data_IF_650255416930
#
_entry.id   IF_650255416930
#
_cell.length_a   1.000
_cell.length_b   1.000
_cell.length_c   1.000
_cell.angle_alpha   90.00
_cell.angle_beta   90.00
_cell.angle_gamma   90.00
#
_symmetry.space_group_name_H-M   'P 1'
#
loop_
_entity.id
_entity.type
_entity.pdbx_description
1 polymer ?
#
# COMPACT_ATOMS: atom_id res chain seq x y z
N UNK A 1 -6.79 16.29 0.89
CA UNK A 1 -5.83 17.04 -0.28
C UNK A 1 -6.24 18.21 -0.81
N UNK A 2 -7.33 17.43 -1.63
CA UNK A 2 -8.31 18.37 -2.53
C UNK A 2 -8.67 19.70 -1.94
N UNK A 3 -7.97 20.96 -2.33
CA UNK A 3 -8.37 21.77 -1.92
C UNK A 3 -9.24 23.02 -2.98
N UNK A 4 -9.60 22.07 -4.51
CA UNK A 4 -10.03 23.56 -5.44
C UNK A 4 -11.78 23.10 -5.12
N UNK A 5 -12.34 23.37 -5.20
CA UNK A 5 -13.71 23.49 -5.10
C UNK A 5 -14.14 22.53 -6.42
N UNK A 6 -13.58 22.41 -7.24
CA UNK A 6 -13.83 21.34 -8.51
C UNK A 6 -13.68 19.92 -8.05
N UNK A 7 -12.55 19.99 -7.28
CA UNK A 7 -12.25 18.53 -6.38
C UNK A 7 -12.72 18.26 -5.25
N UNK A 8 -13.08 19.14 -5.07
CA UNK A 8 -14.00 18.56 -3.81
C UNK A 8 -15.64 18.11 -4.22
N UNK A 9 -15.78 19.24 -5.29
CA UNK A 9 -17.27 18.70 -6.25
C UNK A 9 -17.48 17.53 -6.63
N UNK A 10 -16.49 16.81 -7.20
CA UNK A 10 -16.20 15.96 -8.24
C UNK A 10 -15.81 14.64 -7.63
N UNK A 11 -15.08 14.61 -6.15
CA UNK A 11 -14.34 13.36 -5.20
C UNK A 11 -12.89 13.24 -6.52
N UNK A 12 -12.56 13.88 -7.08
CA UNK A 12 -11.46 13.62 -7.59
C UNK A 12 -10.03 14.36 -7.26
N UNK A 13 -9.10 13.97 -7.44
CA UNK A 13 -7.73 14.87 -7.42
C UNK A 13 -7.21 15.07 -8.87
N UNK A 14 -6.95 16.48 -9.26
CA UNK A 14 -7.06 17.51 -10.36
C UNK A 14 -5.43 17.29 -10.38
N UNK A 15 -4.94 18.41 -9.32
CA UNK A 15 -3.54 18.63 -8.96
C UNK A 15 -2.73 17.92 -7.84
N UNK A 16 -1.60 17.65 -8.44
CA UNK A 16 -0.99 17.22 -7.51
C UNK A 16 -0.16 18.32 -6.09
N UNK A 17 -0.85 17.89 -4.90
CA UNK A 17 -0.43 18.66 -3.61
C UNK A 17 0.58 18.32 -3.02
N UNK A 18 1.36 18.79 -3.11
CA UNK A 18 2.49 18.73 -1.57
C UNK A 18 2.11 19.26 0.29
N UNK A 19 2.44 18.35 0.68
CA UNK A 19 2.50 18.57 2.17
C UNK A 19 3.62 17.69 2.97
N UNK A 20 3.81 18.68 3.81
CA UNK A 20 5.00 18.22 4.36
C UNK A 20 4.89 17.64 6.12
N UNK A 21 4.73 16.52 6.47
CA UNK A 21 4.91 16.22 8.20
C UNK A 21 6.20 15.53 8.71
N UNK A 22 5.63 15.01 9.67
CA UNK A 22 7.39 14.72 10.57
C UNK A 22 6.00 12.96 11.26
N UNK A 23 7.34 12.25 11.26
CA UNK A 23 6.43 10.83 11.46
C UNK A 23 7.68 10.25 12.42
N UNK A 24 7.22 9.50 13.67
CA UNK A 24 7.95 8.83 14.45
C UNK A 24 7.91 7.64 14.60
N UNK A 25 8.96 6.40 13.60
CA UNK A 25 9.58 5.16 13.43
C UNK A 25 8.92 4.83 14.82
N UNK A 26 8.74 3.20 14.52
CA UNK A 26 8.67 2.50 16.06
C UNK A 26 7.80 2.85 17.04
N UNK A 27 6.53 3.20 16.48
CA UNK A 27 5.52 4.12 16.84
C UNK A 27 5.69 4.72 17.67
N UNK A 28 6.50 5.54 18.04
CA UNK A 28 6.91 6.60 18.43
C UNK A 28 7.83 7.13 19.11
N UNK A 29 8.74 5.75 19.26
CA UNK A 29 9.68 5.75 20.34
C UNK A 29 11.12 5.47 19.22
N UNK A 30 10.86 5.42 18.02
CA UNK A 30 12.20 5.55 17.19
C UNK A 30 12.62 6.85 16.66
N UNK A 31 13.57 7.23 15.66
CA UNK A 31 14.13 8.62 15.39
C UNK A 31 12.80 9.09 14.18
N UNK A 32 12.41 10.51 14.45
CA UNK A 32 11.97 11.05 13.49
C UNK A 32 12.33 10.85 12.34
N UNK A 33 11.34 11.16 11.29
CA UNK A 33 11.64 11.06 10.12
C UNK A 33 10.47 12.17 9.40
N UNK A 34 10.88 13.16 8.36
CA UNK A 34 10.37 14.25 7.75
C UNK A 34 10.08 14.15 6.59
N UNK A 35 8.94 13.60 5.84
CA UNK A 35 8.31 13.02 5.21
C UNK A 35 7.45 14.24 4.36
N UNK A 36 7.89 14.18 2.77
CA UNK A 36 7.38 15.26 1.75
C UNK A 36 6.33 14.29 1.15
N UNK A 37 5.16 14.78 1.33
CA UNK A 37 4.03 13.86 0.18
C UNK A 37 3.29 14.87 -0.72
N UNK A 38 3.44 13.93 -1.37
CA UNK A 38 3.03 14.66 -3.14
C UNK A 38 1.58 13.52 -3.13
N UNK A 39 0.18 14.08 -2.87
CA UNK A 39 -1.07 13.65 -4.53
C UNK A 39 -0.76 13.64 -5.11
N UNK A 40 -0.98 12.29 -5.95
CA UNK A 40 -1.40 12.81 -7.14
C UNK A 40 -2.23 11.94 -8.10
N UNK A 41 -2.61 12.95 -8.83
CA UNK A 41 -3.73 12.45 -9.33
C UNK A 41 -3.78 11.27 -10.35
N UNK A 42 -4.74 10.16 -10.10
CA UNK A 42 -4.95 8.68 -10.61
C UNK A 42 -5.49 8.63 -11.91
N UNK A 43 -5.90 9.69 -12.19
CA UNK A 43 -6.96 9.79 -13.77
C UNK A 43 -5.64 9.87 -14.66
N UNK A 44 -6.10 8.79 -15.95
CA UNK A 44 -4.70 9.20 -17.22
C UNK A 44 -5.05 10.77 -17.82
N UNK A 45 -5.87 11.30 -17.49
CA UNK A 45 -5.70 12.82 -17.99
C UNK A 45 -4.95 13.66 -17.17
N UNK A 46 -4.56 13.29 -16.59
CA UNK A 46 -3.92 14.22 -15.88
C UNK A 46 -2.40 13.84 -15.84
N UNK A 47 -1.75 12.39 -16.47
CA UNK A 47 -0.51 11.95 -16.52
C UNK A 47 0.62 12.80 -16.40
N UNK A 48 0.62 13.97 -16.83
CA UNK A 48 1.51 15.09 -16.78
C UNK A 48 1.84 15.32 -15.57
N UNK A 49 1.44 15.66 -14.44
CA UNK A 49 1.46 15.83 -13.11
C UNK A 49 1.78 15.04 -12.42
N UNK A 50 1.49 13.70 -12.92
CA UNK A 50 2.06 12.32 -12.56
C UNK A 50 3.81 12.19 -12.62
N UNK A 51 4.03 12.13 -13.88
CA UNK A 51 4.96 12.40 -14.59
C UNK A 51 6.34 13.36 -13.81
N UNK A 52 5.81 14.81 -14.00
CA UNK A 52 6.60 15.34 -13.02
C UNK A 52 6.79 14.79 -11.34
N UNK A 53 5.61 14.41 -11.00
CA UNK A 53 5.84 14.16 -9.85
C UNK A 53 6.97 12.94 -9.45
N UNK A 54 6.86 12.22 -10.14
CA UNK A 54 7.66 10.60 -10.20
C UNK A 54 9.11 11.19 -10.53
N UNK A 55 9.07 11.80 -11.15
CA UNK A 55 10.89 12.25 -11.43
C UNK A 55 11.54 13.18 -10.30
N UNK A 56 10.73 13.81 -9.22
CA UNK A 56 11.54 14.58 -8.08
C UNK A 56 11.33 13.90 -6.80
N UNK A 57 10.42 12.86 -6.86
CA UNK A 57 10.50 11.87 -5.36
C UNK A 57 11.12 11.27 -5.99
N UNK A 58 11.82 10.35 -4.32
CA UNK A 58 12.60 9.25 -4.47
C UNK A 58 12.04 8.14 -3.77
N UNK A 59 10.57 7.84 -3.55
CA UNK A 59 9.85 6.37 -4.02
C UNK A 59 8.20 7.24 -4.04
N UNK A 60 7.46 5.91 -4.19
CA UNK A 60 6.12 5.92 -4.12
C UNK A 60 5.75 5.17 -3.75
N UNK A 61 4.35 5.36 -3.06
CA UNK A 61 3.38 4.22 -2.56
C UNK A 61 2.41 3.96 -3.79
N UNK A 62 2.13 2.67 -4.84
CA UNK A 62 1.44 2.54 -5.34
C UNK A 62 0.20 1.90 -4.40
N UNK A 63 -1.22 2.72 -4.55
CA UNK A 63 -2.81 2.41 -4.09
C UNK A 63 -3.23 1.08 -5.14
N UNK A 64 -3.68 0.21 -4.41
CA UNK A 64 -4.23 -0.58 -5.23
C UNK A 64 -5.95 -0.31 -4.96
N UNK A 65 -7.25 -0.87 -5.56
CA UNK A 65 -8.08 -1.27 -5.06
C UNK A 65 -8.42 -2.36 -4.73
N UNK A 66 -8.69 -2.86 -3.48
CA UNK A 66 -8.80 -4.76 -2.87
C UNK A 66 -9.73 -5.58 -3.65
N UNK A 67 -10.68 -4.19 -4.61
CA UNK A 67 -11.94 -5.46 -5.57
C UNK A 67 -11.60 -5.94 -6.93
N UNK A 68 -10.71 -4.60 -7.37
CA UNK A 68 -10.56 -4.37 -8.58
C UNK A 68 -9.16 -4.86 -8.77
N UNK A 69 -8.41 -4.91 -7.69
CA UNK A 69 -6.92 -5.32 -8.52
C UNK A 69 -5.92 -4.37 -9.31
N UNK A 70 -5.42 -4.35 -10.22
CA UNK A 70 -4.77 -3.60 -11.21
C UNK A 70 -5.62 -3.28 -12.39
N UNK A 71 -5.49 -1.78 -12.20
CA UNK A 71 -6.76 -1.29 -13.50
C UNK A 71 -5.26 -0.70 -14.60
N UNK A 72 -6.40 -0.16 -15.93
CA UNK A 72 -5.71 -0.25 -16.91
C UNK A 72 -5.07 1.39 -16.45
N UNK A 73 -5.36 2.14 -15.71
CA UNK A 73 -4.83 3.50 -15.58
C UNK A 73 -3.75 3.25 -14.04
N UNK A 74 -3.69 2.20 -13.67
CA UNK A 74 -2.78 1.74 -12.39
C UNK A 74 -1.20 1.37 -13.38
N UNK A 75 -1.83 0.51 -14.38
CA UNK A 75 -0.59 0.17 -15.17
C UNK A 75 0.16 1.26 -16.16
N UNK A 76 -0.46 2.17 -16.48
CA UNK A 76 -0.04 3.43 -17.28
C UNK A 76 0.64 4.11 -15.71
N UNK A 77 0.76 4.15 -15.14
CA UNK A 77 1.14 5.41 -14.21
C UNK A 77 2.36 3.99 -13.66
N UNK A 78 2.21 2.73 -13.18
CA UNK A 78 3.29 2.27 -12.94
C UNK A 78 4.53 2.22 -14.46
N UNK A 79 4.20 2.16 -14.98
CA UNK A 79 5.16 2.04 -16.49
C UNK A 79 6.08 3.64 -16.31
N UNK A 80 5.06 4.50 -15.89
CA UNK A 80 5.53 5.68 -15.90
C UNK A 80 7.22 5.99 -14.75
N UNK A 81 6.64 4.88 -13.56
CA UNK A 81 7.69 5.23 -12.49
C UNK A 81 8.95 3.75 -13.00
N UNK A 82 8.34 2.76 -13.68
CA UNK A 82 9.21 2.33 -14.09
C UNK A 82 10.53 2.74 -14.83
N UNK A 83 10.07 3.96 -15.70
CA UNK A 83 10.88 4.65 -16.95
C UNK A 83 12.02 5.93 -15.87
N UNK A 84 11.60 6.15 -14.31
CA UNK A 84 12.05 6.48 -13.77
C UNK A 84 13.28 5.74 -12.32
N UNK A 85 13.19 4.49 -12.94
CA UNK A 85 13.29 3.67 -11.98
C UNK A 85 12.79 3.85 -10.40
N UNK A 86 11.83 4.73 -10.18
CA UNK A 86 11.10 4.83 -9.10
C UNK A 86 11.17 3.64 -7.72
N UNK A 87 11.72 3.33 -6.64
CA UNK A 87 11.71 2.55 -5.61
C UNK A 87 10.24 3.01 -4.91
N UNK A 88 9.39 1.56 -5.20
CA UNK A 88 7.41 1.55 -4.60
C UNK A 88 7.67 0.56 -3.61
N UNK A 89 6.73 1.28 -2.86
CA UNK A 89 5.46 0.04 -1.93
C UNK A 89 4.21 -0.03 -2.53
N UNK A 90 3.78 -1.30 -2.73
CA UNK A 90 1.97 -1.00 -2.71
C UNK A 90 1.31 -1.30 -1.89
N UNK A 91 0.48 -0.34 -1.72
CA UNK A 91 -0.88 -0.31 -0.79
C UNK A 91 -2.24 -0.98 -0.82
N UNK A 92 -2.66 -1.95 -0.98
CA UNK A 92 -4.01 -3.01 -0.94
C UNK A 92 -5.00 -2.29 0.01
N UNK A 93 -5.44 -1.23 -0.62
CA UNK A 93 -7.18 -0.28 0.21
C UNK A 93 -8.17 -1.00 -0.08
N UNK A 94 -9.13 -0.53 0.42
CA UNK A 94 -10.92 -0.98 0.92
C UNK A 94 -10.61 -2.34 0.10
N UNK A 95 -9.65 -2.92 1.59
CA UNK A 95 -10.49 -4.26 1.85
C UNK A 95 -11.31 -4.77 2.57
N UNK A 96 -12.16 -3.72 3.29
CA UNK A 96 -13.73 -3.98 3.86
C UNK A 96 -14.71 -3.96 3.37
N UNK A 97 -14.50 -3.63 1.52
CA UNK A 97 -15.58 -3.86 0.93
C UNK A 97 -15.92 -5.15 0.79
N UNK A 98 -17.48 -5.56 -0.21
CA UNK A 98 -17.74 -6.73 -0.49
C UNK A 98 -16.62 -7.11 -1.36
N UNK A 99 -16.44 -8.28 -1.92
CA UNK A 99 -15.80 -8.88 -3.16
C UNK A 99 -13.89 -8.58 -3.46
N UNK A 100 -13.78 -7.43 -1.88
CA UNK A 100 -12.52 -7.63 -1.92
C UNK A 100 -11.98 -8.14 -1.78
N UNK A 101 -10.67 -8.88 -1.99
CA UNK A 101 -9.91 -10.24 -2.30
C UNK A 101 -7.96 -9.78 -2.23
N UNK A 102 -7.22 -9.93 -1.36
CA UNK A 102 -6.26 -9.65 -1.25
C UNK A 102 -5.16 -10.17 -2.06
N UNK A 103 -5.52 -11.61 -2.04
CA UNK A 103 -4.41 -12.75 -3.50
C UNK A 103 -4.78 -12.22 -4.84
N UNK A 104 -6.10 -12.22 -4.94
CA UNK A 104 -6.35 -11.18 -6.40
C UNK A 104 -5.67 -10.27 -6.53
N UNK A 105 -5.58 -9.11 -5.61
CA UNK A 105 -5.11 -8.14 -6.07
C UNK A 105 -3.32 -7.90 -6.19
N UNK A 106 -2.43 -9.14 -4.91
CA UNK A 106 -1.13 -9.58 -5.77
C UNK A 106 -0.87 -10.16 -7.26
N UNK A 107 -2.19 -11.41 -6.87
CA UNK A 107 -2.04 -11.74 -8.65
C UNK A 107 -2.37 -10.99 -9.47
N UNK A 108 -2.70 -9.84 -9.61
CA UNK A 108 -2.82 -9.09 -10.50
C UNK A 108 -1.59 -7.99 -10.56
N UNK A 109 -1.23 -7.62 -9.76
CA UNK A 109 0.21 -6.83 -9.80
C UNK A 109 1.15 -7.98 -10.22
N UNK A 110 1.70 -9.15 -10.02
CA UNK A 110 2.46 -9.76 -10.44
C UNK A 110 1.74 -10.11 -12.39
N UNK A 111 1.07 -10.69 -12.67
CA UNK A 111 0.55 -10.83 -13.78
C UNK A 111 0.38 -9.83 -15.17
N UNK A 112 0.37 -8.60 -14.52
CA UNK A 112 -0.62 -7.30 -15.07
C UNK A 112 0.77 -6.09 -15.10
N UNK A 113 1.67 -6.26 -13.89
CA UNK A 113 2.87 -5.21 -13.79
C UNK A 113 4.09 -6.05 -13.85
N UNK A 114 3.75 -7.15 -14.22
CA UNK A 114 5.11 -8.22 -14.10
C UNK A 114 6.15 -7.69 -12.93
N UNK A 115 5.55 -7.83 -11.72
CA UNK A 115 6.37 -7.04 -10.66
C UNK A 115 6.54 -8.32 -9.89
N UNK A 116 7.56 -8.54 -8.69
CA UNK A 116 7.37 -9.67 -7.83
C UNK A 116 7.29 -8.97 -6.55
N UNK A 117 6.06 -9.24 -6.09
CA UNK A 117 6.24 -8.27 -4.99
C UNK A 117 6.72 -9.25 -3.67
N UNK A 118 7.19 -8.11 -2.69
CA UNK A 118 7.73 -8.83 -1.49
C UNK A 118 6.43 -8.68 -0.54
N UNK A 119 5.37 -9.80 -0.38
CA UNK A 119 4.57 -9.65 0.73
C UNK A 119 4.73 -9.54 1.83
N UNK A 120 4.73 -8.12 2.90
CA UNK A 120 4.95 -8.14 4.06
C UNK A 120 3.89 -8.15 5.43
N UNK A 121 2.49 -8.18 4.89
CA UNK A 121 1.87 -8.21 5.50
C UNK A 121 0.38 -9.10 4.84
N UNK A 122 -0.14 -10.15 5.62
CA UNK A 122 -1.63 -10.50 5.12
C UNK A 122 -3.12 -10.12 6.10
N UNK A 123 -4.15 -9.75 5.73
CA UNK A 123 -5.02 -9.40 6.24
C UNK A 123 -5.75 -10.41 6.95
N UNK A 124 -6.23 -10.36 8.34
CA UNK A 124 -7.09 -11.13 9.29
C UNK A 124 -8.04 -10.50 8.92
N UNK A 125 -9.25 -11.36 8.48
CA UNK A 125 -10.47 -11.44 8.08
C UNK A 125 -10.14 -11.09 6.87
N UNK A 126 -11.95 -10.43 6.21
CA UNK A 126 -12.23 -9.80 4.98
C UNK A 126 -13.32 -9.12 5.07
N UNK A 127 -13.75 -8.05 3.93
CA UNK A 127 -15.34 -7.38 4.02
C UNK A 127 -15.44 -6.49 5.73
N UNK A 128 -16.47 -7.31 5.96
CA UNK A 128 -16.69 -6.25 6.96
C UNK A 128 -15.72 -7.10 8.27
N UNK A 129 -15.51 -7.87 8.52
CA UNK A 129 -14.71 -8.94 9.11
C UNK A 129 -13.52 -8.76 9.23
N UNK A 130 -12.95 -7.72 8.22
CA UNK A 130 -11.67 -7.06 8.61
C UNK A 130 -10.69 -6.37 9.71
N UNK A 131 -10.31 -7.06 10.62
CA UNK A 131 -9.67 -6.46 11.72
C UNK A 131 -8.45 -6.05 11.96
N UNK A 132 -7.59 -6.56 11.20
CA UNK A 132 -6.43 -6.50 11.04
C UNK A 132 -5.44 -6.99 10.18
N UNK A 133 -4.16 -7.20 10.40
CA UNK A 133 -3.03 -7.89 9.87
C UNK A 133 -1.86 -8.31 10.57
N UNK A 134 -1.67 -9.40 9.86
CA UNK A 134 -0.22 -10.96 10.00
C UNK A 134 0.86 -9.71 9.97
N UNK A 135 1.52 -9.23 10.72
CA UNK A 135 2.78 -8.96 10.04
C UNK A 135 4.36 -9.65 10.34
N UNK A 136 4.55 -10.17 9.08
CA UNK A 136 5.36 -11.17 8.26
C UNK A 136 7.15 -11.12 8.83
N UNK A 137 7.03 -9.47 9.54
CA UNK A 137 8.39 -9.37 9.88
C UNK A 137 8.74 -9.72 11.07
N UNK A 138 7.80 -9.57 11.64
CA UNK A 138 7.78 -9.03 13.28
C UNK A 138 7.34 -10.49 13.43
N UNK A 139 6.49 -11.20 12.60
CA UNK A 139 5.85 -13.10 12.91
C UNK A 139 4.86 -12.63 14.15
N UNK A 140 4.03 -11.72 13.83
CA UNK A 140 2.92 -11.48 14.91
C UNK A 140 1.76 -11.05 14.52
N UNK A 141 0.50 -10.79 14.81
CA UNK A 141 -0.53 -10.22 14.64
C UNK A 141 -1.05 -8.69 15.14
N UNK A 142 -1.72 -7.76 14.14
CA UNK A 142 -1.86 -6.46 14.44
C UNK A 142 -3.83 -5.82 14.33
N UNK A 143 -4.00 -6.43 15.78
CA UNK A 143 -5.39 -5.96 15.73
C UNK A 143 -5.70 -4.82 16.15
N UNK A 144 -6.27 -3.95 15.37
CA UNK A 144 -7.47 -2.77 15.86
C UNK A 144 -8.54 -3.12 16.42
N UNK A 145 -8.87 -2.06 17.50
CA UNK A 145 -9.99 -2.04 18.65
C UNK A 145 -11.09 -1.75 17.87
N UNK A 146 -11.18 -0.84 17.28
CA UNK A 146 -12.00 0.10 16.12
C UNK A 146 -11.50 0.58 15.18
N UNK A 147 -12.38 1.28 14.21
CA UNK A 147 -12.28 1.73 12.96
C UNK A 147 -11.96 2.53 12.89
N UNK A 148 -11.92 3.61 13.94
CA UNK A 148 -12.04 5.00 14.26
C UNK A 148 -10.67 5.67 13.71
N UNK A 149 -10.38 6.70 13.50
CA UNK A 149 -9.33 7.42 13.11
C UNK A 149 -8.63 7.37 14.28
N UNK A 150 -6.83 6.77 14.06
CA UNK A 150 -6.27 6.39 15.61
C UNK A 150 -6.43 5.76 16.38
N UNK A 151 -7.43 4.86 15.85
CA UNK A 151 -7.88 3.51 16.99
C UNK A 151 -6.52 2.65 17.51
N UNK A 152 -6.70 2.78 18.67
CA UNK A 152 -5.55 1.49 19.58
C UNK A 152 -5.60 0.43 18.96
N UNK A 153 -4.42 0.21 18.23
CA UNK A 153 -4.02 -1.46 17.98
C UNK A 153 -2.98 -1.77 19.05
N UNK A 154 -3.31 -3.24 18.82
CA UNK A 154 -2.50 -4.18 20.13
C UNK A 154 -1.90 -5.72 19.27
N UNK A 155 -0.96 -6.22 19.89
CA UNK A 155 0.04 -7.41 19.19
C UNK A 155 -0.54 -8.30 19.70
N UNK A 156 -1.07 -9.61 18.88
CA UNK A 156 -1.12 -11.22 19.32
C UNK A 156 -0.48 -11.81 18.45
N UNK A 157 -0.37 -13.32 19.18
CA UNK A 157 0.19 -14.39 18.40
C UNK A 157 -0.59 -14.58 17.18
N UNK A 158 -0.28 -15.24 15.95
CA UNK A 158 -0.36 -15.26 15.06
C UNK A 158 -2.16 -16.00 15.14
N UNK A 159 -3.30 -15.69 14.18
CA UNK A 159 -4.66 -16.62 14.52
C UNK A 159 -4.38 -18.28 13.91
N UNK A 160 -5.07 -19.29 14.44
CA UNK A 160 -4.43 -20.39 13.98
C UNK A 160 -4.86 -20.96 12.95
N UNK A 161 -6.09 -20.22 12.22
CA UNK A 161 -6.98 -20.27 11.22
C UNK A 161 -5.46 -19.18 9.64
N UNK A 162 -4.94 -18.74 10.39
CA UNK A 162 -3.89 -18.16 9.26
C UNK A 162 -2.28 -18.83 9.70
N UNK A 163 -2.01 -19.62 10.45
CA UNK A 163 -0.47 -19.82 11.06
C UNK A 163 0.02 -20.59 9.81
N UNK A 164 -0.63 -21.59 9.02
CA UNK A 164 -0.04 -22.42 7.76
C UNK A 164 0.19 -21.21 6.62
N UNK A 165 -0.55 -20.36 6.46
CA UNK A 165 -0.52 -19.41 5.28
C UNK A 165 0.57 -18.59 5.69
N UNK A 166 0.70 -17.85 7.00
CA UNK A 166 1.70 -17.03 7.36
C UNK A 166 2.79 -16.96 7.48
N UNK A 167 3.44 -18.85 7.73
CA UNK A 167 4.54 -19.26 7.31
C UNK A 167 5.11 -20.01 6.34
N UNK A 168 3.78 -20.22 5.13
CA UNK A 168 4.32 -20.03 3.44
C UNK A 168 4.87 -18.84 3.41
N UNK A 169 3.95 -17.83 3.60
CA UNK A 169 4.33 -16.42 2.95
C UNK A 169 5.90 -15.36 3.60
N UNK A 170 5.88 -15.69 5.05
CA UNK A 170 6.63 -15.58 5.43
C UNK A 170 8.21 -15.95 5.04
N UNK A 171 7.75 -17.90 4.62
CA UNK A 171 9.41 -18.72 3.93
C UNK A 171 9.28 -17.56 2.48
N UNK A 172 8.40 -17.03 1.51
CA UNK A 172 8.88 -16.81 0.99
C UNK A 172 9.64 -15.50 0.34
N UNK A 173 8.97 -14.17 1.57
CA UNK A 173 9.54 -13.05 2.02
C UNK A 173 10.78 -13.06 2.16
N UNK A 174 11.62 -14.34 3.04
CA UNK A 174 12.35 -14.54 3.50
C UNK A 174 13.80 -14.76 1.99
N UNK A 175 13.25 -16.14 1.12
CA UNK A 175 14.00 -16.37 0.19
C UNK A 175 14.39 -15.14 -0.72
N UNK A 176 12.89 -14.17 -1.44
CA UNK A 176 13.43 -13.04 -1.90
C UNK A 176 14.21 -11.79 -1.05
N UNK A 177 14.15 -11.77 0.33
CA UNK A 177 15.25 -10.82 0.74
C UNK A 177 16.55 -11.68 1.11
N UNK A 178 17.00 -12.78 1.18
CA UNK A 178 18.33 -13.41 0.81
C UNK A 178 18.53 -13.14 -0.80
N UNK A 179 18.01 -13.08 -1.50
CA UNK A 179 18.40 -13.04 -2.81
C UNK A 179 19.09 -11.67 -3.25
N UNK A 180 18.57 -10.71 -2.79
CA UNK A 180 18.83 -9.30 -2.70
C UNK A 180 19.98 -9.35 -1.94
N UNK A 181 21.03 -9.97 -1.39
CA UNK A 181 21.97 -9.74 -0.44
C UNK A 181 23.30 -11.05 -0.41
N UNK A 182 24.31 -10.74 -1.51
CA UNK A 182 25.40 -11.68 -1.97
C UNK A 182 26.23 -12.74 -0.61
#
# INVERSE_FOLDING_TARGET
>A
MDWMEQEQERGITITSAATTCVWKAAEGKGPEHRLNIIDTPGHVDFTIEVERSLRVLDGAVAAFDGVAGVEPQSETVWRQADKYKVPRMCFINKLDRTGADFYYCVQTIIDRLGATPAVLYLPIGAESDFQGLVDLVENRAIIWKDESLGAEFYYEEIPADLADKAAEYREKLIELAVEQDD
#
